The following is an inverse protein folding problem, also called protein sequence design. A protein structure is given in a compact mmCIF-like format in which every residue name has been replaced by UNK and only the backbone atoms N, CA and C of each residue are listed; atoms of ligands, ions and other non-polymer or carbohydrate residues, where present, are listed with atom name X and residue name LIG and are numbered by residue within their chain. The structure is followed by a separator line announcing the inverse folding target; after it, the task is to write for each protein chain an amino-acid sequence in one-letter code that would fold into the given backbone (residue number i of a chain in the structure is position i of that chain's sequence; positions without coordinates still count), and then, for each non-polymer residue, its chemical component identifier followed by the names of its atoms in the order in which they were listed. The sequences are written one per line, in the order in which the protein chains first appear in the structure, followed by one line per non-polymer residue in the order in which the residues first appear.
data_IF_978719783939
#
_entry.id   IF_978719783939
#
_cell.length_a   1.000
_cell.length_b   1.000
_cell.length_c   1.000
_cell.angle_alpha   90.00
_cell.angle_beta   90.00
_cell.angle_gamma   90.00
#
_symmetry.space_group_name_H-M   'P 1'
#
loop_
_entity.id
_entity.type
_entity.pdbx_description
1 polymer ?
#
# COMPACT_ATOMS: atom_id res chain seq x y z
N UNK A 1 5.42 14.85 -21.14
CA UNK A 1 6.25 13.30 -21.36
C UNK A 1 7.08 12.74 -20.31
N UNK A 2 8.10 13.68 -20.24
CA UNK A 2 9.40 13.48 -19.11
C UNK A 2 9.14 13.13 -17.83
N UNK A 3 8.17 13.85 -16.96
CA UNK A 3 7.31 13.39 -15.90
C UNK A 3 7.24 11.86 -15.64
N UNK A 4 6.17 11.36 -17.08
CA UNK A 4 5.47 10.03 -16.86
C UNK A 4 7.21 8.76 -17.12
N UNK A 5 8.01 9.49 -18.08
CA UNK A 5 9.31 8.24 -18.36
C UNK A 5 9.58 8.47 -17.11
N UNK A 6 9.96 9.12 -15.95
CA UNK A 6 10.80 9.37 -14.90
C UNK A 6 9.87 8.55 -14.19
N UNK A 7 8.55 8.96 -13.83
CA UNK A 7 7.75 7.79 -12.94
C UNK A 7 7.90 6.31 -13.34
N UNK A 8 7.38 6.17 -14.45
CA UNK A 8 8.13 4.73 -15.30
C UNK A 8 9.29 3.97 -14.98
N UNK A 9 10.36 5.19 -14.74
CA UNK A 9 11.63 4.31 -14.49
C UNK A 9 12.15 4.24 -12.41
N UNK A 10 11.18 4.84 -12.47
CA UNK A 10 10.72 4.56 -10.33
C UNK A 10 10.13 3.09 -10.46
N UNK A 11 9.47 2.89 -11.56
CA UNK A 11 8.47 1.85 -11.13
C UNK A 11 9.86 0.27 -11.61
N UNK A 12 10.20 0.39 -12.73
CA UNK A 12 10.98 -0.05 -12.79
C UNK A 12 12.31 -0.34 -12.14
N UNK A 13 12.66 0.63 -11.98
CA UNK A 13 14.06 0.36 -10.89
C UNK A 13 13.81 -0.41 -9.12
N UNK A 14 12.38 -0.49 -8.90
CA UNK A 14 11.77 -0.98 -7.93
C UNK A 14 11.45 -2.55 -8.02
N UNK A 15 11.11 -2.95 -9.45
CA UNK A 15 10.99 -4.26 -9.87
C UNK A 15 12.11 -5.03 -10.06
N UNK A 16 13.26 -3.98 -10.42
CA UNK A 16 14.78 -4.73 -10.69
C UNK A 16 15.32 -4.87 -8.97
N UNK A 17 15.06 -3.76 -8.28
CA UNK A 17 15.41 -4.08 -6.68
C UNK A 17 14.48 -5.22 -6.06
N UNK A 18 13.48 -5.56 -6.63
CA UNK A 18 12.51 -6.53 -5.69
C UNK A 18 13.95 -8.25 -6.44
N UNK A 19 13.82 -8.00 -7.98
CA UNK A 19 14.16 -9.06 -8.14
C UNK A 19 15.81 -9.30 -7.80
N UNK A 20 16.63 -8.55 -7.93
CA UNK A 20 17.63 -8.88 -7.01
C UNK A 20 17.78 -9.11 -5.91
N UNK A 21 17.13 -8.68 -4.99
CA UNK A 21 17.19 -9.16 -3.43
C UNK A 21 16.33 -9.88 -3.31
N UNK A 22 15.42 -10.28 -4.01
CA UNK A 22 14.69 -11.77 -3.67
C UNK A 22 15.31 -13.11 -4.13
N UNK A 23 16.66 -12.71 -4.67
CA UNK A 23 17.97 -13.70 -4.69
C UNK A 23 18.63 -13.81 -4.15
N UNK A 24 19.40 -13.19 -3.09
CA UNK A 24 20.17 -12.71 -2.21
C UNK A 24 19.48 -13.61 -0.63
N UNK A 25 20.64 -13.96 0.04
CA UNK A 25 20.49 -14.51 1.48
C UNK A 25 19.56 -13.79 2.62
N UNK A 26 19.13 -12.25 2.06
CA UNK A 26 18.44 -11.77 2.72
C UNK A 26 16.93 -11.06 2.18
N UNK A 27 16.41 -12.08 1.46
CA UNK A 27 15.24 -12.53 0.10
C UNK A 27 13.76 -11.77 0.44
N UNK A 28 13.79 -11.59 2.19
CA UNK A 28 12.70 -11.19 3.04
C UNK A 28 12.59 -9.44 2.84
N UNK A 29 14.21 -8.89 2.69
CA UNK A 29 14.32 -7.55 2.18
C UNK A 29 13.46 -7.00 0.74
N UNK A 30 13.21 -8.08 0.15
CA UNK A 30 12.63 -7.70 -0.89
C UNK A 30 11.10 -7.36 -0.86
N UNK A 31 10.11 -7.48 0.23
CA UNK A 31 9.25 -7.08 0.85
C UNK A 31 9.17 -5.87 1.14
N UNK A 32 10.63 -5.13 1.57
CA UNK A 32 10.60 -3.62 1.96
C UNK A 32 10.43 -2.87 0.83
N UNK A 33 10.75 -3.02 -0.19
CA UNK A 33 11.12 -2.50 -1.19
C UNK A 33 10.25 -1.66 -1.74
N UNK A 34 8.55 -2.91 -2.22
CA UNK A 34 7.29 -2.07 -2.12
C UNK A 34 6.50 -1.17 -1.26
N UNK A 35 7.18 -1.44 0.24
CA UNK A 35 6.93 -0.45 0.90
C UNK A 35 7.21 1.20 0.99
N UNK A 36 8.18 1.48 0.21
CA UNK A 36 8.51 2.77 0.25
C UNK A 36 7.37 3.62 -0.36
N UNK A 37 7.42 4.93 0.11
CA UNK A 37 6.20 5.36 0.13
C UNK A 37 5.51 6.38 -1.01
N UNK A 38 5.83 6.00 -2.46
CA UNK A 38 6.00 7.25 -3.00
C UNK A 38 4.54 7.55 -3.47
N UNK A 39 3.86 6.27 -3.86
CA UNK A 39 2.14 7.02 -3.95
C UNK A 39 1.42 7.94 -2.79
N UNK A 40 2.05 7.58 -1.24
CA UNK A 40 1.93 8.65 -0.12
C UNK A 40 2.73 9.84 -0.12
N UNK A 41 3.93 9.75 -0.67
CA UNK A 41 4.27 11.03 -0.99
C UNK A 41 3.70 11.50 -1.91
N UNK A 42 3.25 11.22 -2.86
CA UNK A 42 2.50 12.17 -3.81
C UNK A 42 1.08 12.63 -3.81
N UNK A 43 0.68 11.67 -2.60
CA UNK A 43 -0.84 11.67 -2.01
C UNK A 43 -0.29 13.25 -1.28
N UNK A 44 0.08 13.28 -0.26
CA UNK A 44 0.68 14.00 0.39
C UNK A 44 1.30 15.88 0.27
N UNK A 45 2.07 15.37 -0.95
CA UNK A 45 2.47 16.58 -1.35
C UNK A 45 1.25 17.48 -2.41
N UNK A 46 0.09 16.51 -2.90
CA UNK A 46 -0.71 16.71 -3.77
C UNK A 46 -1.81 17.94 -2.31
N UNK A 47 -2.17 16.92 -1.15
CA UNK A 47 -3.26 17.47 -0.41
C UNK A 47 -2.30 18.74 -0.08
N UNK A 48 -1.20 18.70 0.78
CA UNK A 48 -0.47 19.71 1.23
C UNK A 48 -0.27 20.94 0.15
N UNK A 49 -0.80 21.04 -1.08
CA UNK A 49 -0.33 21.89 -2.13
C UNK A 49 -2.26 22.70 -2.27
N UNK A 50 -2.99 21.86 -2.24
CA UNK A 50 -4.19 21.82 -2.69
C UNK A 50 -5.11 22.18 -1.72
N UNK A 51 -5.12 21.69 -0.67
CA UNK A 51 -5.68 21.81 0.98
C UNK A 51 -5.39 22.61 1.92
N UNK A 52 -5.76 22.25 3.33
CA UNK A 52 -4.71 22.56 4.31
C UNK A 52 -4.48 21.74 5.09
N UNK A 53 -3.56 22.52 6.15
CA UNK A 53 -2.41 21.08 6.68
C UNK A 53 -3.51 20.42 7.58
N UNK A 54 -4.72 20.95 8.16
CA UNK A 54 -5.45 20.10 8.57
C UNK A 54 -5.83 18.91 8.03
N UNK A 55 -6.10 19.28 6.99
CA UNK A 55 -6.62 17.99 5.54
C UNK A 55 -5.34 17.24 5.34
N UNK A 56 -4.22 17.70 5.71
CA UNK A 56 -2.78 16.68 5.20
C UNK A 56 -2.92 15.77 6.16
N UNK A 57 -3.03 16.22 7.66
CA UNK A 57 -2.82 15.96 8.98
C UNK A 57 -4.00 14.52 9.19
N UNK A 58 -5.05 14.51 8.47
CA UNK A 58 -6.23 13.69 8.51
C UNK A 58 -6.02 12.72 7.30
N UNK A 59 -5.32 13.26 6.43
CA UNK A 59 -5.03 12.19 5.03
C UNK A 59 -3.45 11.23 5.80
N UNK A 60 -2.54 12.24 6.43
CA UNK A 60 -1.26 10.78 7.34
C UNK A 60 -2.48 10.38 8.15
N UNK A 61 -3.38 10.48 8.70
CA UNK A 61 -3.70 9.51 9.91
C UNK A 61 -4.41 8.48 8.91
N UNK A 62 -5.67 8.74 8.45
CA UNK A 62 -6.02 7.59 7.52
C UNK A 62 -5.48 6.61 6.61
N UNK A 63 -4.12 7.12 6.24
CA UNK A 63 -2.71 6.46 5.56
C UNK A 63 -2.62 5.43 6.97
N UNK A 64 -1.85 5.76 8.15
CA UNK A 64 -1.92 5.20 9.12
C UNK A 64 -2.95 3.75 9.38
N UNK A 65 -4.32 4.17 9.31
CA UNK A 65 -5.48 3.05 9.41
C UNK A 65 -5.17 2.66 8.27
N UNK A 66 -4.98 2.82 7.15
CA UNK A 66 -4.59 2.27 5.80
C UNK A 66 -3.55 0.93 6.06
N UNK A 67 -2.77 0.77 7.04
CA UNK A 67 -2.07 -0.18 7.15
C UNK A 67 -2.36 -1.68 7.32
N UNK A 68 -3.85 -1.14 8.15
CA UNK A 68 -4.76 -2.24 8.85
C UNK A 68 -4.46 -3.46 7.38
N UNK A 69 -5.77 -2.91 6.38
CA UNK A 69 -5.69 -3.66 5.38
C UNK A 69 -4.22 -4.42 4.92
N UNK A 70 -3.08 -3.70 4.48
CA UNK A 70 -2.11 -4.31 4.43
C UNK A 70 -1.60 -5.63 4.90
N UNK A 71 -1.44 -5.53 6.21
CA UNK A 71 -1.32 -5.92 7.86
C UNK A 71 -1.95 -7.52 7.59
N UNK A 72 -3.51 -7.54 7.41
CA UNK A 72 -4.31 -8.57 6.53
C UNK A 72 -4.30 -9.30 5.45
N UNK A 73 -3.49 -8.90 4.76
CA UNK A 73 -3.15 -9.03 3.45
C UNK A 73 -1.90 -9.69 3.71
N UNK A 74 -0.95 -9.14 4.31
CA UNK A 74 0.17 -10.24 4.70
C UNK A 74 0.04 -11.49 5.70
N UNK A 75 -0.85 -10.81 6.51
CA UNK A 75 -1.47 -11.85 7.62
C UNK A 75 -1.91 -13.50 6.12
N UNK A 76 -2.99 -13.01 5.98
CA UNK A 76 -3.81 -13.93 4.77
C UNK A 76 -2.15 -14.87 3.94
N UNK A 77 -1.49 -13.93 3.01
CA UNK A 77 -0.44 -14.57 2.45
C UNK A 77 0.54 -15.73 3.64
N UNK A 78 1.13 -15.50 4.88
CA UNK A 78 1.62 -15.98 5.93
C UNK A 78 0.64 -17.25 5.95
N UNK A 79 -0.21 -17.27 6.00
CA UNK A 79 -1.07 -18.80 6.71
C UNK A 79 -1.19 -19.73 5.66
N UNK A 80 -1.79 -19.15 4.03
CA UNK A 80 -2.17 -19.56 3.19
C UNK A 80 -1.04 -20.13 2.64
N UNK A 81 0.49 -19.77 2.45
CA UNK A 81 1.46 -19.91 1.55
C UNK A 81 2.08 -21.45 1.62
N UNK A 82 1.93 -22.16 2.50
CA UNK A 82 1.97 -23.34 2.65
C UNK A 82 0.92 -24.23 2.64
N UNK A 83 0.03 -24.02 2.22
CA UNK A 83 -1.25 -24.98 1.71
C UNK A 83 -2.03 -24.98 0.66
N UNK A 84 -1.97 -23.61 0.21
CA UNK A 84 -2.75 -23.21 -1.58
C UNK A 84 -0.80 -22.86 -2.77
N UNK A 85 -1.63 -22.96 -3.47
CA UNK A 85 -0.73 -23.02 -4.85
C UNK A 85 -0.58 -21.20 -4.11
N UNK A 86 0.35 -20.35 -4.98
CA UNK A 86 0.77 -19.38 -5.28
C UNK A 86 -0.33 -18.45 -5.81
N UNK A 87 -1.06 -18.38 -6.95
CA UNK A 87 -2.42 -18.18 -7.75
C UNK A 87 -3.32 -17.72 -6.29
N UNK A 88 -3.62 -19.18 -5.95
CA UNK A 88 -5.12 -19.09 -4.71
C UNK A 88 -4.56 -18.50 -3.40
N UNK A 89 -3.42 -18.25 -3.10
CA UNK A 89 -2.81 -17.64 -2.15
C UNK A 89 -2.95 -16.08 -2.20
N UNK A 90 -2.43 -15.45 -3.23
CA UNK A 90 -2.25 -14.49 -3.78
C UNK A 90 -3.75 -13.62 -4.05
N UNK A 91 -4.68 -14.65 -4.75
CA UNK A 91 -6.16 -13.99 -4.88
C UNK A 91 -7.09 -13.64 -3.78
N UNK A 92 -6.84 -14.77 -2.43
CA UNK A 92 -7.59 -14.55 -1.59
C UNK A 92 -6.63 -13.82 -0.55
N UNK A 93 -5.95 -13.25 -0.67
CA UNK A 93 -4.93 -12.55 0.18
C UNK A 93 -5.26 -10.88 -0.53
N UNK A 94 -5.63 -10.91 -1.16
CA UNK A 94 -6.13 -9.78 -2.13
C UNK A 94 -7.10 -9.00 -2.27
N UNK A 95 -8.42 -10.51 -2.00
CA UNK A 95 -9.46 -10.69 -1.69
C UNK A 95 -10.23 -9.67 -0.27
N UNK A 96 -9.40 -10.22 0.97
CA UNK A 96 -8.65 -9.89 2.18
C UNK A 96 -8.64 -8.88 2.32
N UNK A 97 -7.70 -8.15 1.44
CA UNK A 97 -7.14 -6.61 1.25
C UNK A 97 -8.38 -5.87 0.32
N UNK A 98 -8.88 -6.25 -0.39
CA UNK A 98 -10.19 -5.56 -0.77
C UNK A 98 -11.13 -5.02 0.29
N UNK A 99 -11.92 -6.52 0.94
CA UNK A 99 -13.08 -6.05 1.89
C UNK A 99 -12.22 -5.23 2.98
N UNK A 100 -11.31 -5.82 3.67
CA UNK A 100 -10.89 -4.42 4.60
C UNK A 100 -10.52 -3.32 4.40
N UNK A 101 -10.14 -3.00 3.16
CA UNK A 101 -10.00 -1.29 2.65
C UNK A 101 -11.35 -1.21 2.24
N UNK A 102 -12.44 -1.80 2.10
CA UNK A 102 -13.81 -1.34 2.16
C UNK A 102 -14.37 -0.78 3.26
N UNK A 103 -14.09 -2.13 4.01
CA UNK A 103 -14.47 -1.40 5.25
C UNK A 103 -14.15 -0.22 5.96
N UNK A 104 -12.72 -0.03 5.90
CA UNK A 104 -12.29 0.86 6.44
C UNK A 104 -13.27 2.16 5.34
N UNK A 105 -13.05 2.27 4.41
CA UNK A 105 -13.84 3.50 3.68
C UNK A 105 -14.94 3.58 4.66
N UNK A 106 -15.85 2.57 4.38
CA UNK A 106 -17.08 2.79 4.98
C UNK A 106 -17.10 3.54 6.27
N UNK A 107 -16.13 3.06 7.27
CA UNK A 107 -16.19 3.55 8.77
C UNK A 107 -15.55 4.94 8.49
N UNK A 108 -14.44 5.15 7.85
CA UNK A 108 -13.63 6.19 8.13
C UNK A 108 -14.77 7.46 7.47
N UNK A 109 -15.35 7.13 6.39
CA UNK A 109 -16.62 7.88 5.49
C UNK A 109 -17.71 8.12 6.38
N UNK A 110 -18.36 7.59 7.21
CA UNK A 110 -19.34 7.65 8.51
C UNK A 110 -18.92 8.69 9.29
N UNK A 111 -17.68 8.03 10.14
CA UNK A 111 -16.95 9.16 10.99
C UNK A 111 -16.72 10.19 10.62
N UNK A 112 -16.16 10.32 9.79
CA UNK A 112 -15.32 11.90 9.18
C UNK A 112 -16.41 12.86 8.46
N UNK A 113 -17.61 12.10 8.07
CA UNK A 113 -18.60 12.82 7.19
C UNK A 113 -19.36 13.32 8.51
N UNK A 114 -19.60 12.71 9.92
CA UNK A 114 -20.19 12.83 10.94
C UNK A 114 -19.98 14.11 11.60
N UNK A 115 -18.64 14.60 11.39
CA UNK A 115 -17.67 15.63 12.04
C UNK A 115 -17.92 16.89 11.54
N UNK A 116 -18.63 17.08 10.65
CA UNK A 116 -18.75 18.54 9.74
C UNK A 116 -20.20 18.74 9.94
#
# INVERSE_FOLDING_TARGET
MISLIVKCLFGAAAVVAIALLSRSKSFFIAGLVPLFPTFSLVAHVVVGTERSAKDLQVTALFGLYSLAPYILYLLTVYLLCTRFPLAATLTLATLVWVVAAGILLVIWTRFYSGVL
#
